data_IF_042620793647
#
_entry.id   IF_042620793647
#
_cell.length_a   1.000
_cell.length_b   1.000
_cell.length_c   1.000
_cell.angle_alpha   90.00
_cell.angle_beta   90.00
_cell.angle_gamma   90.00
#
_symmetry.space_group_name_H-M   'P 1'
#
loop_
_entity.id
_entity.type
_entity.pdbx_description
1 polymer ?
#
# COMPACT_ATOMS: atom_id res chain seq x y z
N UNK A 1 28.65 -1.16 5.48
CA UNK A 1 27.59 -1.79 5.14
C UNK A 1 26.39 -1.34 4.41
N UNK A 2 26.09 -2.19 3.75
CA UNK A 2 25.14 -1.86 2.45
C UNK A 2 24.18 -1.99 3.15
N UNK A 3 22.87 -1.11 2.84
CA UNK A 3 21.29 -1.24 3.53
C UNK A 3 20.84 -1.49 1.98
N UNK A 4 19.51 -2.64 1.92
CA UNK A 4 19.33 -2.37 0.71
C UNK A 4 18.24 -1.08 0.20
N UNK A 5 18.26 -0.58 -0.86
CA UNK A 5 17.50 -0.13 -1.52
C UNK A 5 16.40 0.04 -1.61
N UNK A 6 15.22 0.45 -1.47
CA UNK A 6 13.56 0.59 -2.16
C UNK A 6 13.26 1.76 -2.30
N UNK A 7 12.33 2.11 -3.28
CA UNK A 7 11.53 3.34 -2.71
C UNK A 7 10.14 3.03 -3.04
N UNK A 8 9.23 3.94 -3.02
CA UNK A 8 8.05 4.19 -2.80
C UNK A 8 7.32 5.28 -4.23
N UNK A 9 6.15 4.60 -4.80
CA UNK A 9 5.92 4.94 -5.87
C UNK A 9 4.02 5.05 -5.81
N UNK A 10 3.89 6.25 -6.45
CA UNK A 10 2.09 6.38 -6.32
C UNK A 10 1.85 7.44 -7.78
N UNK A 11 0.98 7.61 -7.55
CA UNK A 11 0.50 8.63 -8.31
C UNK A 11 0.86 10.03 -8.54
N UNK A 12 1.84 10.45 -7.60
CA UNK A 12 2.45 11.59 -8.16
C UNK A 12 3.51 11.54 -8.60
N UNK A 13 4.14 10.10 -8.93
CA UNK A 13 5.39 9.83 -10.03
C UNK A 13 4.85 10.11 -11.32
N UNK A 14 3.73 10.20 -11.70
CA UNK A 14 3.00 10.32 -13.06
C UNK A 14 2.50 11.25 -13.21
N UNK A 15 2.61 11.84 -14.34
CA UNK A 15 1.83 13.38 -14.65
C UNK A 15 0.89 12.44 -15.11
N UNK A 16 -0.86 13.48 -15.24
CA UNK A 16 -1.91 13.38 -15.19
C UNK A 16 -2.00 12.57 -16.57
N UNK A 17 -1.68 12.91 -17.47
CA UNK A 17 -1.93 11.97 -19.26
C UNK A 17 -1.05 10.63 -18.92
N UNK A 18 -0.01 10.69 -18.25
CA UNK A 18 1.23 9.62 -17.95
C UNK A 18 2.04 9.15 -18.64
N UNK A 19 2.27 10.60 -19.43
CA UNK A 19 3.65 11.10 -20.39
C UNK A 19 4.78 10.45 -19.65
N UNK A 20 4.77 11.69 -18.01
CA UNK A 20 5.67 11.40 -17.13
C UNK A 20 5.37 10.07 -16.07
N UNK A 21 6.10 9.23 -16.06
CA UNK A 21 6.27 8.09 -15.21
C UNK A 21 7.33 7.58 -14.53
N UNK A 22 7.57 6.60 -13.64
CA UNK A 22 8.84 5.92 -13.37
C UNK A 22 9.52 5.37 -14.36
N UNK A 23 10.62 5.44 -14.44
CA UNK A 23 11.50 4.44 -15.19
C UNK A 23 11.52 3.49 -14.18
N UNK A 24 10.64 2.05 -14.91
CA UNK A 24 10.88 0.94 -14.40
C UNK A 24 12.08 0.19 -14.50
N UNK A 25 12.64 0.24 -16.01
CA UNK A 25 13.69 -0.17 -16.43
C UNK A 25 14.71 -0.27 -14.75
N UNK A 26 15.26 1.21 -14.40
CA UNK A 26 16.34 1.31 -13.56
C UNK A 26 15.54 1.27 -12.03
N UNK A 27 14.40 1.21 -11.81
CA UNK A 27 14.01 0.75 -10.87
C UNK A 27 14.66 -0.78 -10.92
N UNK A 28 13.85 -1.59 -11.20
CA UNK A 28 14.07 -2.93 -11.43
C UNK A 28 15.40 -3.52 -11.54
N UNK A 29 16.35 -3.03 -12.24
CA UNK A 29 17.59 -3.06 -11.99
C UNK A 29 18.57 -2.57 -10.60
N UNK A 30 17.95 -1.50 -10.23
CA UNK A 30 18.17 -0.91 -9.01
C UNK A 30 17.90 -0.88 -7.44
N UNK A 31 16.99 -1.50 -7.61
CA UNK A 31 16.26 -1.45 -6.30
C UNK A 31 15.87 -3.04 -6.04
N UNK A 32 15.78 -3.20 -4.44
CA UNK A 32 15.66 -4.11 -4.35
C UNK A 32 14.46 -4.73 -3.43
N UNK A 33 13.66 -3.77 -3.68
CA UNK A 33 12.12 -3.73 -3.70
C UNK A 33 11.33 -2.59 -3.68
N UNK A 34 10.17 -2.45 -3.90
CA UNK A 34 9.52 -1.24 -4.31
C UNK A 34 7.93 -1.59 -3.52
N UNK A 35 7.59 0.15 -2.99
CA UNK A 35 6.31 0.03 -2.11
C UNK A 35 5.46 0.72 -3.41
N UNK A 36 4.02 0.67 -3.60
CA UNK A 36 2.99 0.93 -4.48
C UNK A 36 1.75 1.40 -3.66
N UNK A 37 1.48 2.62 -3.58
CA UNK A 37 0.11 2.84 -3.24
C UNK A 37 -1.40 2.45 -4.07
N UNK A 38 -1.53 2.02 -3.40
CA UNK A 38 -2.86 1.26 -3.93
C UNK A 38 -3.76 1.87 -3.83
N UNK A 39 -4.52 2.35 -2.64
CA UNK A 39 -5.50 4.03 -2.74
C UNK A 39 -5.49 4.19 -0.94
N UNK A 40 -6.65 5.03 -0.87
CA UNK A 40 -6.93 5.31 0.44
C UNK A 40 -7.99 4.96 1.40
N UNK A 41 -8.02 5.41 2.35
CA UNK A 41 -9.71 4.69 3.12
C UNK A 41 -10.23 3.58 2.15
N UNK A 42 -11.76 4.00 2.03
CA UNK A 42 -12.39 2.91 1.26
C UNK A 42 -13.20 3.28 -0.23
N UNK A 43 -12.73 4.59 -0.63
CA UNK A 43 -13.19 5.17 -1.49
C UNK A 43 -12.04 5.55 -2.79
N UNK A 44 -11.42 5.70 -2.47
CA UNK A 44 -9.74 6.44 -3.65
C UNK A 44 -8.93 5.42 -3.38
N UNK A 45 -9.10 4.89 -5.05
CA UNK A 45 -7.85 4.07 -5.99
C UNK A 45 -6.98 5.11 -6.28
N UNK A 46 -5.63 4.60 -6.58
CA UNK A 46 -4.17 5.21 -7.08
C UNK A 46 -4.50 4.79 -8.76
N UNK A 47 -4.67 6.13 -9.41
CA UNK A 47 -4.98 5.58 -10.63
C UNK A 47 -3.86 4.98 -11.77
N UNK A 48 -2.73 4.69 -10.72
CA UNK A 48 -1.67 4.09 -11.47
C UNK A 48 -1.30 3.01 -11.00
N UNK A 49 -1.78 2.59 -9.82
CA UNK A 49 -1.46 1.05 -9.21
C UNK A 49 -1.07 0.23 -9.96
N UNK A 50 -2.26 -0.87 -11.04
CA UNK A 50 -2.23 -1.52 -11.74
C UNK A 50 -1.39 -1.38 -12.33
N UNK A 51 -0.81 0.09 -13.40
CA UNK A 51 0.28 0.04 -14.18
C UNK A 51 1.70 -0.16 -13.56
N UNK A 52 2.09 0.30 -12.54
CA UNK A 52 3.17 0.27 -11.56
C UNK A 52 3.33 -0.89 -11.28
N UNK A 53 2.35 -1.77 -10.93
CA UNK A 53 2.31 -3.39 -9.81
C UNK A 53 2.63 -3.84 -11.23
N UNK A 54 2.05 -3.99 -12.18
CA UNK A 54 2.37 -5.00 -13.17
C UNK A 54 3.76 -4.87 -14.06
N UNK A 55 4.61 -3.80 -13.56
CA UNK A 55 5.59 -3.49 -14.20
C UNK A 55 6.96 -3.73 -13.76
N UNK A 56 6.63 -4.32 -11.98
CA UNK A 56 7.85 -4.32 -11.15
C UNK A 56 8.30 -6.23 -11.53
N UNK A 57 9.70 -5.99 -11.31
CA UNK A 57 10.10 -7.40 -11.49
C UNK A 57 10.91 -7.96 -9.87
N UNK A 58 11.06 -6.60 -9.03
CA UNK A 58 11.29 -6.92 -8.13
C UNK A 58 10.54 -7.32 -7.16
N UNK A 59 10.63 -7.73 -5.14
CA UNK A 59 9.77 -8.20 -4.33
C UNK A 59 8.95 -6.79 -4.33
N UNK A 60 7.71 -6.47 -4.20
CA UNK A 60 6.83 -5.44 -4.00
C UNK A 60 5.95 -5.65 -3.51
N UNK A 61 5.82 -4.11 -2.47
CA UNK A 61 4.68 -4.17 -1.81
C UNK A 61 3.59 -3.36 -2.49
N UNK A 62 2.68 -3.71 -1.64
CA UNK A 62 1.61 -2.54 -1.89
C UNK A 62 0.79 -2.15 -0.75
N UNK A 63 1.10 -0.90 -0.75
CA UNK A 63 0.33 0.09 0.50
C UNK A 63 -0.86 0.86 0.44
N UNK A 64 -1.44 0.94 1.50
CA UNK A 64 -2.96 1.61 1.59
C UNK A 64 -2.85 2.72 3.05
N UNK A 65 -3.11 3.99 2.57
CA UNK A 65 -3.33 5.17 3.44
C UNK A 65 -4.78 4.74 4.60
N UNK A 66 -4.58 4.81 6.01
CA UNK A 66 -5.78 4.41 6.80
C UNK A 66 -6.43 5.33 7.22
N UNK A 67 -7.48 5.96 7.22
CA UNK A 67 -8.36 6.68 7.73
C UNK A 67 -8.96 6.15 9.15
N UNK A 68 -8.36 6.81 10.47
CA UNK A 68 -8.79 5.82 11.77
C UNK A 68 -10.01 5.99 11.96
N UNK A 69 -10.87 6.88 11.39
CA UNK A 69 -12.09 7.40 11.74
C UNK A 69 -13.16 6.87 10.84
N UNK A 70 -12.79 5.79 9.55
CA UNK A 70 -13.45 5.15 8.71
C UNK A 70 -13.39 3.76 9.62
N UNK A 71 -14.47 2.98 8.48
CA UNK A 71 -14.64 1.84 8.91
C UNK A 71 -13.37 0.32 8.15
N UNK A 72 -12.72 0.04 9.30
CA UNK A 72 -11.98 -0.74 8.94
C UNK A 72 -11.93 -1.76 7.99
N UNK A 73 -13.40 -2.81 8.08
CA UNK A 73 -13.81 -3.46 6.91
C UNK A 73 -13.67 -3.05 5.45
N UNK A 74 -14.64 -1.57 5.23
CA UNK A 74 -14.75 -1.34 4.06
C UNK A 74 -13.46 -0.71 3.54
N UNK A 75 -12.50 -0.46 4.37
CA UNK A 75 -10.99 0.05 4.02
C UNK A 75 -10.20 -0.90 3.25
N UNK A 76 -10.17 -1.84 4.21
CA UNK A 76 -9.40 -3.26 3.70
C UNK A 76 -10.24 -3.86 2.50
N UNK A 77 -11.38 -4.18 2.03
CA UNK A 77 -12.35 -4.61 1.54
C UNK A 77 -12.01 -3.93 0.17
N UNK A 78 -11.87 -2.69 -0.09
CA UNK A 78 -11.38 -1.84 -0.77
C UNK A 78 -9.66 -2.17 -1.26
N UNK A 79 -8.84 -1.90 -0.15
CA UNK A 79 -7.58 -2.41 -0.61
C UNK A 79 -7.11 -3.42 -1.28
N UNK A 80 -7.60 -4.71 -0.69
CA UNK A 80 -7.70 -6.32 -0.90
C UNK A 80 -8.04 -6.20 -2.78
N UNK A 81 -9.74 -5.27 -2.73
CA UNK A 81 -10.04 -5.69 -4.40
C UNK A 81 -9.50 -4.86 -5.17
N UNK A 82 -8.47 -3.86 -4.34
CA UNK A 82 -7.39 -3.48 -5.31
C UNK A 82 -6.19 -4.30 -5.95
N UNK A 83 -5.74 -4.60 -5.01
CA UNK A 83 -4.37 -5.38 -5.05
C UNK A 83 -4.32 -7.13 -5.39
N UNK A 84 -5.01 -7.33 -4.63
CA UNK A 84 -5.56 -9.14 -5.29
C UNK A 84 -4.15 -9.83 -4.55
N UNK A 85 -4.12 -9.84 -3.42
CA UNK A 85 -2.48 -10.25 -3.57
C UNK A 85 -1.82 -11.25 -3.84
N UNK A 86 -0.97 -12.15 -3.90
CA UNK A 86 -0.50 -13.06 -4.24
C UNK A 86 0.44 -13.80 -2.95
N UNK A 87 0.82 -14.89 -3.01
CA UNK A 87 1.96 -15.30 -1.45
C UNK A 87 3.24 -14.60 -1.74
N UNK A 88 3.41 -14.34 -2.84
CA UNK A 88 4.43 -13.39 -2.35
C UNK A 88 4.26 -11.95 -2.51
N UNK A 89 3.53 -11.43 -2.27
CA UNK A 89 3.32 -9.98 -2.57
C UNK A 89 3.15 -9.57 -0.64
N UNK A 90 3.61 -8.38 -0.29
CA UNK A 90 3.25 -7.50 0.96
C UNK A 90 2.50 -6.63 0.99
N UNK A 91 1.77 -6.59 2.14
CA UNK A 91 0.62 -5.59 1.90
C UNK A 91 1.24 -4.83 3.53
N UNK A 92 1.31 -3.31 3.57
CA UNK A 92 1.80 -2.17 4.19
C UNK A 92 0.39 -1.67 4.24
N UNK A 93 0.23 -1.19 5.54
CA UNK A 93 -1.23 -0.58 6.21
C UNK A 93 -0.51 0.87 6.70
N UNK A 94 -0.44 2.10 5.91
CA UNK A 94 -0.01 3.53 6.60
C UNK A 94 -0.79 4.48 7.36
N UNK A 95 -0.17 4.25 8.69
CA UNK A 95 -0.88 5.29 9.68
C UNK A 95 -0.08 6.47 9.65
N UNK A 96 -0.91 7.84 8.26
CA UNK A 96 0.20 8.97 8.77
C UNK A 96 -0.90 10.00 9.46
N UNK A 97 -1.98 9.85 9.47
CA UNK A 97 -3.21 11.09 9.52
C UNK A 97 -3.83 10.63 10.85
N UNK A 98 -4.24 11.32 11.86
CA UNK A 98 -4.47 11.42 12.81
C UNK A 98 -6.42 11.58 12.95
N UNK A 99 -6.48 12.51 12.16
CA UNK A 99 -7.63 13.25 11.74
C UNK A 99 -8.60 13.66 13.17
N UNK A 100 -7.97 14.28 13.90
CA UNK A 100 -8.32 14.48 15.31
C UNK A 100 -9.02 13.23 15.97
N UNK A 101 -8.47 12.16 15.67
CA UNK A 101 -9.04 11.08 16.61
C UNK A 101 -8.02 10.77 17.66
N UNK A 102 -8.63 9.96 18.78
CA UNK A 102 -7.79 9.50 19.96
C UNK A 102 -6.48 8.31 19.52
N UNK A 103 -5.62 8.09 20.04
CA UNK A 103 -4.84 7.30 20.14
C UNK A 103 -5.22 5.55 20.14
N UNK A 104 -6.43 5.67 21.24
CA UNK A 104 -7.38 4.68 21.37
C UNK A 104 -7.77 4.51 20.19
N UNK A 105 -8.37 5.02 19.33
CA UNK A 105 -9.58 4.51 18.13
C UNK A 105 -8.68 4.49 16.99
N UNK A 106 -7.91 5.17 16.68
CA UNK A 106 -6.08 5.24 15.90
C UNK A 106 -5.77 3.82 15.98
N UNK A 107 -5.69 3.39 17.32
CA UNK A 107 -5.42 1.69 17.31
C UNK A 107 -6.08 0.51 17.40
N UNK A 108 -7.41 0.92 17.67
CA UNK A 108 -8.74 -0.04 17.12
C UNK A 108 -8.73 -0.38 15.73
N UNK A 109 -8.80 1.04 14.94
CA UNK A 109 -9.04 0.92 13.55
C UNK A 109 -7.86 -0.16 13.30
N UNK A 110 -6.64 0.44 13.40
CA UNK A 110 -5.22 -0.54 12.85
C UNK A 110 -5.79 -1.85 13.22
N UNK A 111 -5.79 -2.42 14.47
CA UNK A 111 -5.81 -3.81 14.78
C UNK A 111 -6.82 -3.96 14.12
N UNK A 112 -8.32 -3.38 13.46
CA UNK A 112 -9.08 -4.04 13.19
C UNK A 112 -8.73 -4.21 11.72
N UNK A 113 -7.75 -3.59 11.17
CA UNK A 113 -7.83 -3.86 9.99
C UNK A 113 -6.56 -4.91 9.71
N UNK A 114 -5.82 -5.16 10.71
CA UNK A 114 -4.54 -6.12 10.50
C UNK A 114 -5.54 -7.21 10.69
N UNK A 115 -5.92 -7.65 11.61
CA UNK A 115 -7.26 -8.57 11.40
C UNK A 115 -7.88 -9.48 10.38
N UNK A 116 -8.33 -8.05 10.02
CA UNK A 116 -9.13 -8.64 8.00
C UNK A 116 -8.38 -9.07 7.62
N UNK A 117 -7.39 -7.95 7.25
CA UNK A 117 -6.43 -8.68 6.42
C UNK A 117 -5.63 -10.06 6.46
N UNK A 118 -5.50 -10.67 7.76
CA UNK A 118 -5.43 -11.85 7.59
C UNK A 118 -6.24 -12.92 8.05
N UNK A 119 -7.28 -12.65 8.09
CA UNK A 119 -8.51 -13.57 8.19
C UNK A 119 -8.93 -13.57 6.57
N UNK A 120 -8.67 -12.68 5.14
CA UNK A 120 -9.33 -12.72 4.38
C UNK A 120 -8.49 -13.06 3.07
N UNK A 121 -6.64 -13.54 3.61
CA UNK A 121 -5.62 -13.15 2.57
C UNK A 121 -5.12 -14.94 3.13
N UNK A 122 -4.74 -15.01 4.22
CA UNK A 122 -3.92 -15.95 5.03
C UNK A 122 -2.16 -15.22 5.34
N UNK A 123 -2.46 -14.26 4.78
CA UNK A 123 -0.98 -13.50 4.81
C UNK A 123 -0.90 -13.27 6.81
N UNK A 124 0.84 -13.82 6.70
CA UNK A 124 1.09 -13.22 8.37
C UNK A 124 1.69 -12.04 7.65
N UNK A 125 2.34 -11.28 7.04
CA UNK A 125 3.25 -10.86 6.45
C UNK A 125 2.66 -9.46 6.17
N UNK A 126 1.80 -8.73 7.11
CA UNK A 126 1.03 -7.23 7.40
C UNK A 126 1.94 -6.61 8.09
N UNK A 127 2.90 -5.21 7.30
CA UNK A 127 2.91 -4.40 8.23
C UNK A 127 2.54 -3.29 8.22
N UNK A 128 2.65 -2.29 9.58
CA UNK A 128 2.07 -0.76 9.71
C UNK A 128 3.13 -0.10 9.40
N UNK A 129 3.18 1.29 9.05
CA UNK A 129 3.92 2.46 8.52
C UNK A 129 2.95 3.35 9.31
N UNK A 130 3.84 3.57 10.18
CA UNK A 130 3.34 5.13 11.30
C UNK A 130 4.22 6.23 11.21
#
# INVERSE_FOLDING_TARGET
MDFPLGVDISAYQYSSDGKRKPNFDIINAKCEFVAVRAGISWGYQDKWFQYSWQHLTVPRMAYHVIYPEESAVNQMQHFLNIVRPTDTDRLVLDVELDHGQTKTKITDTLIKCLEYVREHTGLSNVAEAI
#
